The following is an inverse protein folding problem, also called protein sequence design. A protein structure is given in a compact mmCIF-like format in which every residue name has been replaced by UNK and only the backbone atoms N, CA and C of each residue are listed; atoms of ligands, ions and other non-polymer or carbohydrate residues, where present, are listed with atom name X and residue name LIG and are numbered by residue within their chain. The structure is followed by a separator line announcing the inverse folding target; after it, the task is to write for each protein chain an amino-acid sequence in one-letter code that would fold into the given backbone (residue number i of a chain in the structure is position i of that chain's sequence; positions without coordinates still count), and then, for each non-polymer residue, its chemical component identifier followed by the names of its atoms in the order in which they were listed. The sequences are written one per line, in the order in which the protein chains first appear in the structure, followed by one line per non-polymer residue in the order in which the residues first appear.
data_IF_892242833130
#
_entry.id   IF_892242833130
#
_cell.length_a   1.000
_cell.length_b   1.000
_cell.length_c   1.000
_cell.angle_alpha   90.00
_cell.angle_beta   90.00
_cell.angle_gamma   90.00
#
_symmetry.space_group_name_H-M   'P 1'
#
loop_
_entity.id
_entity.type
_entity.pdbx_description
1 polymer ?
#
# COMPACT_ATOMS: atom_id res chain seq x y z
N UNK A 1 -20.31 -6.20 4.60
CA UNK A 1 -20.28 -5.67 3.29
C UNK A 1 -19.29 -5.49 3.18
N UNK A 2 -18.90 -5.47 1.85
CA UNK A 2 -17.66 -5.72 1.02
C UNK A 2 -17.34 -3.69 0.83
N UNK A 3 -16.62 -3.38 1.03
CA UNK A 3 -16.26 -1.89 0.92
C UNK A 3 -15.23 -1.75 -0.42
N UNK A 4 -15.48 -0.95 -0.95
CA UNK A 4 -15.33 -0.39 -2.43
C UNK A 4 -15.02 0.94 -2.32
N UNK A 5 -14.35 1.66 -3.38
CA UNK A 5 -14.09 3.03 -3.67
C UNK A 5 -15.52 3.36 -5.31
N UNK A 6 -16.51 4.27 -4.66
CA UNK A 6 -17.58 4.65 -5.35
C UNK A 6 -17.32 5.75 -6.23
N UNK A 7 -16.22 6.48 -6.26
CA UNK A 7 -15.78 7.84 -6.87
C UNK A 7 -14.44 8.11 -6.90
N UNK A 8 -13.72 8.49 -7.56
CA UNK A 8 -12.51 9.33 -7.45
C UNK A 8 -12.79 10.82 -8.54
N UNK A 9 -12.69 11.89 -7.61
CA UNK A 9 -12.57 13.15 -7.94
C UNK A 9 -11.22 13.76 -7.91
N UNK A 10 -10.70 14.23 -8.95
CA UNK A 10 -9.53 15.23 -9.37
C UNK A 10 -9.87 16.46 -9.62
N UNK A 11 -9.37 17.48 -8.44
CA UNK A 11 -9.86 18.77 -8.04
C UNK A 11 -8.39 19.18 -9.39
N UNK A 12 -7.35 18.86 -8.82
CA UNK A 12 -6.36 19.55 -9.29
C UNK A 12 -5.00 18.16 -9.07
N UNK A 13 -4.30 17.88 -10.94
CA UNK A 13 -3.42 16.69 -10.82
C UNK A 13 -2.65 16.94 -12.27
N UNK A 14 -1.57 18.21 -12.20
CA UNK A 14 -0.74 18.37 -13.29
C UNK A 14 -2.02 19.01 -14.25
N UNK A 15 -2.26 18.10 -15.27
CA UNK A 15 -2.87 18.49 -16.64
C UNK A 15 -4.32 18.60 -16.61
N UNK A 16 -4.26 17.06 -15.17
CA UNK A 16 -5.81 16.92 -15.41
C UNK A 16 -6.67 17.78 -13.97
N UNK A 17 -7.60 18.55 -14.51
CA UNK A 17 -8.40 19.38 -13.48
C UNK A 17 -9.95 18.92 -13.75
N UNK A 18 -10.83 19.19 -12.51
CA UNK A 18 -12.15 18.62 -12.39
C UNK A 18 -12.33 17.81 -13.04
N UNK A 19 -11.80 16.18 -13.28
CA UNK A 19 -12.42 15.04 -13.59
C UNK A 19 -13.03 14.34 -12.48
N UNK A 20 -13.72 13.92 -12.49
CA UNK A 20 -14.56 12.66 -11.88
C UNK A 20 -14.63 11.50 -12.50
N UNK A 21 -13.89 10.40 -11.61
CA UNK A 21 -14.62 8.98 -12.50
C UNK A 21 -15.43 8.59 -11.59
N UNK A 22 -16.49 8.44 -11.86
CA UNK A 22 -17.46 7.16 -10.85
C UNK A 22 -17.21 6.01 -11.07
N UNK A 23 -17.08 4.94 -9.90
CA UNK A 23 -17.44 3.48 -10.67
C UNK A 23 -18.67 3.21 -9.60
N UNK A 24 -19.03 1.80 -10.04
CA UNK A 24 -20.41 1.08 -9.37
C UNK A 24 -20.27 0.97 -7.82
N UNK A 25 -22.08 1.47 -7.72
CA UNK A 25 -22.49 1.75 -6.06
C UNK A 25 -22.61 0.34 -5.59
N UNK A 26 -22.72 -0.76 -6.52
CA UNK A 26 -23.13 -1.95 -6.02
C UNK A 26 -22.24 -3.21 -5.97
N UNK A 27 -20.61 -2.85 -6.81
CA UNK A 27 -19.71 -3.62 -7.01
C UNK A 27 -18.57 -3.55 -6.63
N UNK A 28 -17.63 -3.93 -6.57
CA UNK A 28 -16.34 -3.51 -7.02
C UNK A 28 -15.96 -4.02 -8.39
N UNK A 29 -15.29 -2.76 -8.81
CA UNK A 29 -14.71 -2.01 -10.00
C UNK A 29 -13.36 -2.32 -10.00
N UNK A 30 -12.64 -2.51 -11.33
CA UNK A 30 -11.10 -2.05 -11.78
C UNK A 30 -10.81 -0.68 -12.47
N UNK A 31 -9.66 0.00 -11.87
CA UNK A 31 -9.70 1.36 -12.75
C UNK A 31 -8.06 0.81 -13.64
N UNK A 32 -8.63 1.22 -14.97
CA UNK A 32 -7.07 0.91 -15.59
C UNK A 32 -6.43 2.21 -16.41
N UNK A 33 -5.80 2.44 -16.10
CA UNK A 33 -5.09 3.96 -16.42
C UNK A 33 -4.81 3.77 -17.61
N UNK A 34 -5.36 4.39 -18.82
CA UNK A 34 -3.97 4.28 -20.30
C UNK A 34 -3.58 5.18 -20.80
N UNK A 35 -2.72 5.64 -21.77
CA UNK A 35 -2.42 6.95 -22.46
C UNK A 35 -1.00 6.96 -22.96
N UNK A 36 -0.58 7.89 -23.34
CA UNK A 36 0.97 8.62 -23.96
C UNK A 36 1.52 8.49 -22.93
N UNK A 37 3.30 8.50 -22.78
CA UNK A 37 4.22 9.08 -21.54
C UNK A 37 3.75 10.61 -21.40
N UNK A 38 3.74 11.22 -20.28
CA UNK A 38 3.25 12.80 -20.12
C UNK A 38 1.80 13.06 -19.75
N UNK A 39 1.10 12.29 -20.26
CA UNK A 39 -0.44 12.29 -19.69
C UNK A 39 -1.01 12.42 -18.52
N UNK A 40 -0.19 12.26 -17.79
CA UNK A 40 -0.77 12.21 -16.20
C UNK A 40 -1.10 10.88 -15.16
N UNK A 41 -0.72 10.28 -16.18
CA UNK A 41 -0.83 8.70 -15.04
C UNK A 41 -0.44 8.57 -13.86
N UNK A 42 0.53 8.67 -13.60
CA UNK A 42 1.39 8.40 -12.75
C UNK A 42 1.35 9.37 -11.71
N UNK A 43 1.16 11.04 -12.43
CA UNK A 43 0.42 11.95 -11.53
C UNK A 43 -0.79 12.21 -10.21
N UNK A 44 -1.43 11.42 -11.06
CA UNK A 44 -2.90 11.05 -10.81
C UNK A 44 -2.67 9.71 -9.55
N UNK A 45 -1.80 8.65 -9.92
CA UNK A 45 -1.69 7.46 -9.08
C UNK A 45 -0.75 8.84 -7.88
N UNK A 46 -0.21 8.99 -7.91
CA UNK A 46 0.88 9.74 -6.58
C UNK A 46 0.25 10.64 -6.08
N UNK A 47 -0.95 11.36 -6.48
CA UNK A 47 -2.17 12.22 -5.61
C UNK A 47 -3.10 11.28 -4.95
N UNK A 48 -3.64 9.89 -5.54
CA UNK A 48 -4.18 8.85 -4.92
C UNK A 48 -3.28 8.62 -3.40
N UNK A 49 -2.69 8.31 -3.94
CA UNK A 49 -1.46 8.04 -2.55
C UNK A 49 -1.29 8.97 -1.44
N UNK A 50 -1.24 10.06 -2.06
CA UNK A 50 -1.15 11.07 -0.93
C UNK A 50 -2.53 11.59 -0.32
N UNK A 51 -3.79 11.22 -0.81
CA UNK A 51 -4.75 10.61 -0.32
C UNK A 51 -5.20 9.79 0.60
N UNK A 52 -4.63 8.44 0.71
CA UNK A 52 -4.79 7.30 0.97
C UNK A 52 -4.23 7.56 2.03
N UNK A 53 -2.71 7.93 2.13
CA UNK A 53 -2.06 7.86 3.14
C UNK A 53 -2.33 8.70 4.28
N UNK A 54 -3.11 9.73 4.13
CA UNK A 54 -4.23 10.44 5.04
C UNK A 54 -4.59 9.60 5.97
N UNK A 55 -5.47 9.13 4.66
CA UNK A 55 -6.82 8.20 5.70
C UNK A 55 -6.25 6.80 6.87
N UNK A 56 -5.22 6.33 6.32
CA UNK A 56 -4.15 5.05 6.98
C UNK A 56 -3.66 6.00 8.28
N UNK A 57 -3.40 7.05 8.20
CA UNK A 57 -2.70 7.86 9.55
C UNK A 57 -3.96 8.52 10.24
N UNK A 58 -5.60 8.03 10.28
CA UNK A 58 -6.24 8.67 10.62
C UNK A 58 -6.71 10.24 10.45
N UNK A 59 -6.48 11.26 9.83
CA UNK A 59 -6.59 12.76 9.61
C UNK A 59 -7.77 12.79 8.66
N UNK A 60 -8.98 11.58 8.62
CA UNK A 60 -9.59 11.81 7.58
C UNK A 60 -11.28 12.74 8.39
N UNK A 61 -11.41 12.74 9.87
CA UNK A 61 -11.71 13.36 10.68
C UNK A 61 -11.45 14.73 10.56
N UNK A 62 -10.33 15.24 10.46
CA UNK A 62 -9.44 16.90 10.22
C UNK A 62 -9.73 17.30 8.98
N UNK A 63 -9.38 16.50 8.40
CA UNK A 63 -10.06 16.88 6.67
C UNK A 63 -11.51 17.69 6.27
N UNK A 64 -12.54 16.65 6.82
CA UNK A 64 -13.63 17.12 6.68
C UNK A 64 -13.83 18.51 7.88
N UNK A 65 -13.13 18.33 8.91
CA UNK A 65 -13.46 19.89 9.61
C UNK A 65 -12.76 21.10 8.77
N UNK A 66 -11.42 20.08 8.73
CA UNK A 66 -10.67 21.87 7.56
C UNK A 66 -11.44 22.29 6.37
N UNK A 67 -12.35 21.36 5.05
CA UNK A 67 -12.78 21.41 4.34
C UNK A 67 -13.85 22.53 4.74
N UNK A 68 -14.88 22.05 5.99
CA UNK A 68 -15.43 23.02 6.70
C UNK A 68 -15.18 24.41 6.90
N UNK A 69 -14.07 24.16 7.66
CA UNK A 69 -13.45 25.57 7.93
C UNK A 69 -13.27 27.10 6.85
N UNK A 70 -12.64 26.05 6.18
CA UNK A 70 -12.12 26.67 4.50
C UNK A 70 -13.46 27.07 3.93
N UNK A 71 -14.95 26.54 3.76
CA UNK A 71 -15.90 27.11 3.28
C UNK A 71 -15.79 28.08 3.96
N UNK A 72 -16.24 28.13 5.66
CA UNK A 72 -16.78 29.07 6.26
C UNK A 72 -16.02 30.55 6.49
N UNK A 73 -14.48 30.32 6.15
CA UNK A 73 -13.29 31.50 5.98
C UNK A 73 -13.69 32.14 4.47
N UNK A 74 -13.70 31.45 3.75
CA UNK A 74 -14.03 32.03 2.59
C UNK A 74 -15.24 32.99 2.10
N UNK A 75 -16.49 32.23 3.10
CA UNK A 75 -17.99 33.17 3.20
C UNK A 75 -17.16 34.53 4.03
N UNK A 76 -16.93 34.45 5.20
CA UNK A 76 -16.80 35.42 6.00
C UNK A 76 -15.81 36.27 5.12
N UNK A 77 -14.55 36.18 4.63
CA UNK A 77 -13.75 37.11 3.77
C UNK A 77 -14.66 37.88 2.95
N UNK A 78 -15.75 37.27 1.74
CA UNK A 78 -16.61 38.13 1.52
C UNK A 78 -17.32 39.04 2.20
N UNK A 79 -17.94 39.32 3.63
CA UNK A 79 -18.22 40.12 4.01
C UNK A 79 -17.61 40.75 5.22
N UNK A 80 -16.56 40.93 4.85
CA UNK A 80 -15.62 41.46 5.83
C UNK A 80 -15.45 42.81 4.94
N UNK A 81 -15.31 43.95 5.80
CA UNK A 81 -14.96 45.38 5.05
C UNK A 81 -13.75 45.66 5.95
N UNK A 82 -13.48 45.84 7.27
CA UNK A 82 -12.35 45.82 7.82
C UNK A 82 -10.86 45.12 7.04
N UNK A 83 -9.79 46.10 6.60
CA UNK A 83 -8.76 45.84 5.96
C UNK A 83 -7.62 44.41 6.75
N UNK A 84 -7.80 44.67 8.00
CA UNK A 84 -6.82 44.04 8.98
C UNK A 84 -7.62 42.84 9.41
N UNK A 85 -8.82 42.77 9.51
CA UNK A 85 -9.58 41.35 9.49
C UNK A 85 -9.82 40.40 8.13
N UNK A 86 -9.96 41.17 6.58
CA UNK A 86 -9.27 40.43 5.59
C UNK A 86 -8.21 39.71 5.64
N UNK A 87 -7.05 40.46 5.95
CA UNK A 87 -5.85 40.71 5.65
C UNK A 87 -5.24 38.78 7.00
N UNK A 88 -5.91 39.15 8.22
CA UNK A 88 -6.28 37.85 9.32
C UNK A 88 -7.03 36.59 8.53
N UNK A 89 -8.17 36.88 7.96
CA UNK A 89 -8.60 36.06 7.42
C UNK A 89 -8.31 34.75 5.80
N UNK A 90 -7.65 36.03 5.25
CA UNK A 90 -6.42 35.77 3.80
C UNK A 90 -5.53 34.21 4.74
N UNK A 91 -4.90 35.17 5.47
CA UNK A 91 -3.77 33.86 5.75
C UNK A 91 -4.01 32.88 6.80
N UNK A 92 -5.24 32.53 7.08
CA UNK A 92 -5.91 31.50 7.53
C UNK A 92 -6.46 30.74 6.89
N UNK A 93 -6.79 31.07 5.54
CA UNK A 93 -7.23 30.66 4.36
C UNK A 93 -6.00 29.94 3.60
N UNK A 94 -5.08 30.52 3.90
CA UNK A 94 -3.76 30.13 3.13
C UNK A 94 -3.38 29.28 3.95
N UNK A 95 -3.37 28.94 5.60
CA UNK A 95 -2.83 27.67 5.90
C UNK A 95 -3.71 26.70 6.56
N UNK A 96 -4.81 26.54 6.09
CA UNK A 96 -5.93 25.60 5.86
C UNK A 96 -5.71 25.18 4.55
N UNK A 97 -5.59 26.10 3.34
CA UNK A 97 -5.31 25.01 1.98
C UNK A 97 -3.99 24.72 2.24
N UNK A 98 -3.02 25.33 2.59
CA UNK A 98 -1.64 24.23 2.54
C UNK A 98 -1.51 22.91 3.40
N UNK A 99 -2.25 23.24 4.69
CA UNK A 99 -2.61 22.32 5.45
C UNK A 99 -3.52 20.84 4.19
N UNK A 100 -4.55 21.23 4.03
CA UNK A 100 -5.19 20.25 2.56
C UNK A 100 -4.77 20.13 1.19
N UNK A 101 -3.80 20.67 1.25
CA UNK A 101 -2.82 20.28 -0.23
C UNK A 101 -1.94 18.49 -0.08
N UNK A 102 -1.72 18.68 1.56
CA UNK A 102 -1.07 17.61 2.04
C UNK A 102 -2.18 16.06 1.89
N UNK A 103 -3.40 16.66 1.41
CA UNK A 103 -4.44 14.73 1.03
C UNK A 103 -4.27 14.97 -0.49
N UNK A 104 -3.59 15.96 -1.51
CA UNK A 104 -2.95 16.03 -2.53
C UNK A 104 -4.53 16.95 -3.49
N UNK A 105 -4.67 16.69 -4.82
CA UNK A 105 -5.75 17.12 -5.41
C UNK A 105 -6.51 16.47 -5.96
N UNK A 106 -6.78 14.82 -5.26
CA UNK A 106 -8.04 13.98 -5.76
C UNK A 106 -8.47 14.10 -3.92
N UNK A 107 -9.55 13.66 -4.63
CA UNK A 107 -10.83 12.38 -3.12
C UNK A 107 -11.23 11.73 -3.82
N UNK A 108 -11.17 10.67 -2.53
CA UNK A 108 -12.18 9.21 -2.89
C UNK A 108 -12.63 8.90 -2.28
N UNK A 109 -14.31 8.63 -2.95
CA UNK A 109 -15.74 8.39 -2.03
C UNK A 109 -15.38 6.81 -1.72
N UNK A 110 -15.79 6.20 -0.34
CA UNK A 110 -16.54 4.63 -0.46
C UNK A 110 -17.89 4.34 -0.73
N UNK A 111 -17.86 3.34 -0.35
CA UNK A 111 -18.96 2.47 -0.25
C UNK A 111 -19.76 2.75 1.31
N UNK A 112 -18.65 3.01 1.87
CA UNK A 112 -18.70 3.58 3.58
C UNK A 112 -17.91 4.85 3.79
N UNK A 113 -18.95 4.87 5.09
CA UNK A 113 -17.83 6.19 5.56
C UNK A 113 -16.46 5.81 5.40
N UNK A 114 -15.66 7.20 5.64
CA UNK A 114 -14.42 6.90 5.58
C UNK A 114 -13.45 6.21 6.79
N UNK A 115 -14.22 6.69 8.02
CA UNK A 115 -13.79 6.41 9.23
C UNK A 115 -13.90 4.98 9.71
N UNK A 116 -14.90 4.29 8.78
CA UNK A 116 -15.26 2.72 8.78
C UNK A 116 -13.90 2.26 7.83
N UNK A 117 -13.50 3.09 7.16
CA UNK A 117 -12.71 2.64 6.11
C UNK A 117 -11.42 2.71 7.32
N UNK A 118 -10.49 3.70 7.66
CA UNK A 118 -10.16 3.82 8.55
C UNK A 118 -10.08 2.94 9.82
N UNK A 119 -10.78 2.45 10.20
CA UNK A 119 -10.83 1.37 11.76
C UNK A 119 -10.54 -0.42 10.65
N UNK A 120 -11.44 -0.92 9.48
CA UNK A 120 -10.93 -1.58 8.85
C UNK A 120 -9.58 -1.73 8.45
N UNK A 121 -9.03 -0.32 8.17
CA UNK A 121 -7.65 -0.92 7.80
C UNK A 121 -6.89 -0.99 9.45
N UNK A 122 -7.12 -0.72 10.15
CA UNK A 122 -6.57 -0.54 11.45
C UNK A 122 -6.31 -2.38 12.23
N UNK A 123 -7.50 -3.10 11.51
CA UNK A 123 -8.07 -4.15 12.20
C UNK A 123 -7.36 -5.14 11.02
N UNK A 124 -6.73 -4.72 10.11
CA UNK A 124 -6.33 -5.61 8.48
C UNK A 124 -7.12 -6.36 8.06
N UNK A 125 -8.42 -5.74 8.01
CA UNK A 125 -9.53 -5.58 6.98
C UNK A 125 -10.10 -5.49 5.89
N UNK A 126 -9.33 -4.23 6.00
CA UNK A 126 -8.96 -3.15 4.83
C UNK A 126 -7.42 -3.06 4.11
N UNK A 127 -6.86 -3.41 3.22
CA UNK A 127 -5.31 -3.26 3.30
C UNK A 127 -5.67 -1.84 1.99
N UNK A 128 -4.81 -0.75 1.79
CA UNK A 128 -4.07 -0.20 1.56
C UNK A 128 -2.55 -0.69 0.93
N UNK A 129 -2.34 -0.56 -0.24
CA UNK A 129 -0.87 -0.67 -1.06
C UNK A 129 -0.67 0.15 -1.76
N UNK A 130 0.36 0.89 -1.97
CA UNK A 130 1.20 1.67 -3.03
C UNK A 130 2.08 1.02 -3.46
N UNK A 131 2.27 0.91 -4.69
CA UNK A 131 3.54 0.18 -5.63
C UNK A 131 3.87 0.93 -6.61
N UNK A 132 5.26 1.51 -6.26
CA UNK A 132 6.21 2.63 -6.92
C UNK A 132 6.80 1.88 -8.44
N UNK A 133 6.60 2.57 -9.42
CA UNK A 133 7.06 2.00 -10.70
C UNK A 133 8.33 1.86 -10.46
N UNK A 134 9.31 2.64 -9.69
CA UNK A 134 11.07 2.17 -9.20
C UNK A 134 11.14 0.91 -8.24
N UNK A 135 10.86 0.18 -9.03
CA UNK A 135 11.04 -1.31 -8.24
C UNK A 135 12.40 -1.75 -7.78
N UNK A 136 12.78 -0.83 -6.53
CA UNK A 136 13.90 -0.86 -6.05
C UNK A 136 13.44 -1.91 -4.90
N UNK A 137 13.62 -3.12 -5.10
CA UNK A 137 13.46 -4.33 -3.51
C UNK A 137 15.23 -4.40 -3.09
N UNK A 138 15.44 -3.20 -1.87
CA UNK A 138 16.51 -3.95 -0.98
C UNK A 138 16.15 -5.33 -0.28
N UNK A 139 16.48 -6.43 -0.88
CA UNK A 139 16.60 -7.03 0.19
C UNK A 139 18.09 -7.39 0.99
N UNK A 140 17.95 -7.63 2.49
CA UNK A 140 18.94 -7.84 3.02
C UNK A 140 19.09 -9.64 2.70
N UNK A 141 20.38 -9.81 2.54
CA UNK A 141 21.01 -11.44 2.70
C UNK A 141 20.69 -11.22 3.89
N UNK A 142 20.32 -12.41 4.36
CA UNK A 142 20.04 -12.94 6.26
C UNK A 142 22.17 -13.56 6.42
N UNK A 143 22.74 -13.22 7.71
CA UNK A 143 23.56 -13.64 7.99
C UNK A 143 23.75 -14.79 9.18
N UNK A 144 22.59 -14.73 9.30
CA UNK A 144 22.44 -15.99 10.54
C UNK A 144 21.13 -15.77 10.85
N UNK A 145 20.68 -16.52 12.22
CA UNK A 145 19.54 -16.34 12.54
C UNK A 145 19.10 -15.33 13.42
N UNK A 146 18.28 -14.29 13.17
CA UNK A 146 18.17 -13.36 13.81
C UNK A 146 16.62 -13.12 13.73
N UNK A 147 16.12 -12.67 15.15
CA UNK A 147 14.81 -13.05 15.14
C UNK A 147 14.52 -11.48 14.84
N UNK A 148 13.38 -11.75 13.76
CA UNK A 148 12.29 -10.44 13.17
C UNK A 148 10.83 -11.29 13.26
N UNK A 149 10.49 -10.13 13.97
CA UNK A 149 9.16 -9.97 13.99
C UNK A 149 8.81 -9.12 12.97
N UNK A 150 7.76 -9.97 12.22
CA UNK A 150 6.81 -8.69 10.83
C UNK A 150 5.50 -8.14 12.08
N UNK A 151 5.69 -6.86 11.43
CA UNK A 151 4.00 -6.36 11.64
C UNK A 151 3.08 -7.24 11.39
N UNK A 152 1.65 -6.97 11.95
CA UNK A 152 0.28 -7.38 11.42
C UNK A 152 -0.01 -6.54 10.03
N UNK A 153 0.19 -4.94 10.24
CA UNK A 153 0.37 -3.83 9.63
C UNK A 153 1.26 -3.24 8.93
N UNK A 154 1.68 -2.78 8.26
CA UNK A 154 2.99 -1.82 7.80
C UNK A 154 1.73 -0.26 7.17
N UNK A 155 2.22 0.84 7.42
CA UNK A 155 2.09 1.87 6.60
C UNK A 155 2.16 1.71 5.38
N UNK A 156 1.75 2.49 4.44
CA UNK A 156 1.82 2.81 3.07
C UNK A 156 3.41 3.49 2.52
N UNK A 157 3.84 4.20 3.66
CA UNK A 157 5.11 4.42 3.33
C UNK A 157 6.21 3.80 4.14
N UNK A 158 5.64 2.04 4.68
CA UNK A 158 6.59 1.33 5.61
C UNK A 158 7.26 0.48 4.30
N UNK A 159 8.27 -0.13 4.12
CA UNK A 159 8.99 -1.36 3.76
C UNK A 159 8.74 -2.59 4.15
N UNK A 160 8.00 -3.63 3.94
CA UNK A 160 8.33 -5.03 4.86
C UNK A 160 9.76 -6.02 4.11
N UNK A 161 9.66 -5.22 2.85
CA UNK A 161 10.58 -6.44 1.71
C UNK A 161 12.12 -6.76 2.76
N UNK A 162 12.90 -5.27 3.25
CA UNK A 162 14.05 -5.55 3.73
C UNK A 162 14.07 -7.19 4.91
N UNK A 163 13.22 -7.46 5.64
CA UNK A 163 13.43 -8.21 6.48
C UNK A 163 12.42 -9.94 5.94
N UNK A 164 11.91 -9.93 4.89
CA UNK A 164 11.07 -10.74 4.51
C UNK A 164 11.98 -12.10 4.37
N UNK A 165 13.16 -11.85 4.08
CA UNK A 165 14.46 -13.15 3.82
C UNK A 165 14.73 -13.42 5.24
N UNK A 166 14.87 -12.23 6.18
CA UNK A 166 15.27 -13.00 7.40
C UNK A 166 13.79 -14.07 8.08
N UNK A 167 12.93 -13.25 7.67
CA UNK A 167 12.33 -13.87 8.65
C UNK A 167 11.42 -15.50 7.76
N UNK A 168 11.69 -15.73 6.81
CA UNK A 168 12.25 -17.03 5.72
C UNK A 168 13.49 -17.98 6.89
N UNK A 169 14.20 -17.03 6.43
CA UNK A 169 14.87 -18.14 7.31
C UNK A 169 14.71 -18.51 8.74
N UNK A 170 14.11 -17.82 9.43
CA UNK A 170 13.92 -17.73 10.76
C UNK A 170 12.78 -18.82 11.02
N UNK A 171 11.63 -18.56 10.34
CA UNK A 171 10.81 -19.69 10.29
C UNK A 171 11.68 -21.09 10.08
N UNK A 172 12.08 -21.19 9.07
CA UNK A 172 12.98 -22.48 8.40
C UNK A 172 13.46 -23.23 10.06
N UNK A 173 14.43 -22.19 10.60
CA UNK A 173 15.05 -22.40 12.06
C UNK A 173 14.32 -22.99 13.37
N UNK A 174 13.46 -21.96 13.68
CA UNK A 174 11.61 -22.08 14.54
C UNK A 174 11.40 -24.13 14.01
N UNK A 175 11.26 -24.30 12.96
CA UNK A 175 10.53 -25.50 12.76
C UNK A 175 11.27 -26.75 12.66
N UNK A 176 13.05 -26.12 12.45
CA UNK A 176 13.73 -27.47 12.57
C UNK A 176 13.77 -27.60 13.96
N UNK A 177 13.95 -26.95 15.30
CA UNK A 177 13.77 -26.46 16.63
C UNK A 177 13.00 -27.50 17.17
N UNK A 178 11.37 -26.80 16.85
CA UNK A 178 10.25 -27.62 17.12
C UNK A 178 10.39 -28.71 16.49
N UNK A 179 11.08 -29.45 15.67
CA UNK A 179 11.53 -30.73 15.60
C UNK A 179 11.88 -31.58 16.53
N UNK A 180 13.00 -30.94 16.90
CA UNK A 180 14.37 -31.62 18.01
C UNK A 180 13.25 -31.49 18.82
N UNK A 181 12.83 -30.67 19.59
CA UNK A 181 11.83 -30.43 20.75
C UNK A 181 10.68 -31.27 20.77
N UNK A 182 10.26 -31.86 19.67
CA UNK A 182 8.98 -32.63 19.67
C UNK A 182 7.55 -32.04 19.29
N UNK A 183 7.61 -30.52 19.04
CA UNK A 183 6.14 -29.74 18.74
C UNK A 183 5.98 -29.89 17.76
N UNK A 184 4.88 -30.91 17.09
CA UNK A 184 4.23 -31.30 15.97
C UNK A 184 3.36 -30.32 15.83
N UNK A 185 3.14 -29.36 16.56
CA UNK A 185 1.90 -28.31 16.32
C UNK A 185 2.58 -26.91 15.89
N UNK A 186 4.02 -26.51 16.58
CA UNK A 186 4.47 -25.66 16.16
C UNK A 186 5.30 -25.92 14.08
N UNK A 187 5.52 -26.94 14.74
CA UNK A 187 5.70 -27.69 13.16
C UNK A 187 4.57 -27.81 11.81
N UNK A 188 3.53 -28.32 12.52
CA UNK A 188 2.91 -28.51 11.32
C UNK A 188 1.37 -26.44 11.03
N UNK A 189 2.22 -25.84 12.04
CA UNK A 189 1.97 -23.89 11.44
C UNK A 189 2.60 -23.61 10.80
N UNK A 190 3.82 -23.86 11.07
CA UNK A 190 5.00 -23.80 10.07
C UNK A 190 4.95 -24.15 8.21
N UNK A 191 4.73 -25.08 8.71
CA UNK A 191 4.48 -26.32 7.36
C UNK A 191 3.24 -25.79 6.81
N UNK A 192 2.30 -25.35 7.07
CA UNK A 192 0.90 -25.05 6.54
C UNK A 192 1.27 -23.59 6.30
N UNK A 193 1.86 -22.89 6.80
CA UNK A 193 2.65 -21.78 6.09
C UNK A 193 3.10 -21.61 4.84
N UNK A 194 4.11 -22.24 4.93
CA UNK A 194 4.97 -22.67 3.66
C UNK A 194 3.54 -23.18 2.35
N UNK A 195 3.42 -23.86 2.81
CA UNK A 195 2.41 -24.36 1.69
C UNK A 195 1.55 -23.75 0.98
N UNK A 196 0.47 -22.47 2.17
CA UNK A 196 -0.24 -21.09 1.48
C UNK A 196 1.13 -20.91 0.97
N UNK A 197 1.76 -20.38 0.98
CA UNK A 197 2.66 -19.71 0.12
C UNK A 197 3.50 -20.03 -1.01
N UNK A 198 3.59 -21.38 -1.22
CA UNK A 198 3.95 -22.16 -2.02
C UNK A 198 2.55 -21.85 -3.23
N UNK A 199 1.65 -22.68 -2.90
CA UNK A 199 0.45 -22.59 -3.31
C UNK A 199 -0.03 -21.56 -4.23
N UNK A 200 0.14 -19.75 -3.73
CA UNK A 200 0.13 -19.02 -3.68
C UNK A 200 0.60 -18.45 -4.80
N UNK A 201 1.79 -18.78 -4.72
CA UNK A 201 3.01 -18.68 -5.86
C UNK A 201 2.79 -19.36 -7.39
N UNK A 202 2.78 -20.61 -7.06
CA UNK A 202 2.33 -21.57 -7.98
C UNK A 202 1.10 -21.47 -9.09
N UNK A 203 0.28 -20.52 -8.42
CA UNK A 203 -0.91 -19.65 -8.39
C UNK A 203 -0.59 -18.92 -9.45
N UNK A 204 0.52 -17.54 -9.38
CA UNK A 204 0.75 -16.65 -10.64
C UNK A 204 1.82 -17.40 -11.11
N UNK A 205 2.46 -18.24 -10.94
CA UNK A 205 3.86 -18.17 -11.97
C UNK A 205 3.44 -19.95 -12.21
N UNK A 206 2.86 -20.74 -12.05
CA UNK A 206 2.64 -21.76 -13.32
C UNK A 206 4.38 -22.71 -11.95
N UNK A 207 4.25 -24.31 -12.24
CA UNK A 207 5.17 -25.08 -11.51
C UNK A 207 6.29 -25.47 -11.88
N UNK A 208 7.00 -23.79 -12.92
CA UNK A 208 8.23 -23.70 -13.16
C UNK A 208 9.16 -23.19 -12.28
N UNK A 209 8.46 -22.63 -11.02
CA UNK A 209 8.54 -21.75 -9.56
C UNK A 209 9.16 -22.16 -8.64
N UNK A 210 8.96 -23.87 -8.23
CA UNK A 210 9.20 -24.45 -7.04
C UNK A 210 10.46 -24.57 -6.71
N UNK A 211 11.34 -24.91 -7.67
CA UNK A 211 12.42 -24.94 -6.97
C UNK A 211 13.31 -24.04 -6.26
N UNK A 212 12.70 -22.81 -5.83
CA UNK A 212 13.25 -21.86 -5.21
C UNK A 212 13.34 -21.85 -3.47
N UNK A 213 12.12 -22.42 -3.01
CA UNK A 213 11.71 -22.78 -1.77
C UNK A 213 12.96 -24.05 -0.88
N UNK A 214 13.43 -24.64 -1.62
CA UNK A 214 13.78 -26.36 -1.93
C UNK A 214 15.59 -25.91 -1.42
N UNK A 215 15.86 -25.16 -1.51
CA UNK A 215 17.52 -25.05 -1.41
C UNK A 215 17.86 -25.67 -0.32
N UNK A 216 18.33 -26.89 0.50
CA UNK A 216 19.40 -26.78 1.53
C UNK A 216 20.34 -25.75 1.28
N UNK A 217 20.84 -25.15 2.96
CA UNK A 217 22.20 -24.99 3.16
C UNK A 217 22.88 -25.41 2.55
N UNK A 218 23.29 -26.72 1.78
CA UNK A 218 24.52 -26.81 1.60
C UNK A 218 25.71 -26.17 0.80
N UNK A 219 26.73 -25.96 1.50
CA UNK A 219 27.91 -25.45 1.03
C UNK A 219 27.73 -25.47 -0.89
N UNK A 220 27.06 -24.28 -1.12
CA UNK A 220 27.46 -24.02 -2.46
C UNK A 220 27.42 -23.02 -3.06
N UNK A 221 28.78 -22.67 -3.97
CA UNK A 221 29.10 -21.76 -4.69
C UNK A 221 28.84 -20.20 -4.59
N UNK A 222 29.15 -18.99 -4.00
CA UNK A 222 28.96 -17.65 -4.93
C UNK A 222 27.73 -17.52 -5.68
N UNK A 223 28.32 -18.84 -6.98
CA UNK A 223 27.99 -18.38 -8.26
C UNK A 223 26.18 -19.00 -8.02
N UNK A 224 25.95 -19.81 -7.50
CA UNK A 224 25.02 -20.60 -7.20
C UNK A 224 23.72 -19.62 -6.09
N UNK A 225 24.06 -19.20 -5.08
CA UNK A 225 23.33 -18.36 -4.40
C UNK A 225 23.37 -16.56 -5.34
N UNK A 226 23.80 -16.39 -6.30
CA UNK A 226 23.23 -15.34 -6.93
C UNK A 226 22.35 -15.38 -7.74
N UNK A 227 22.22 -16.49 -8.58
CA UNK A 227 21.31 -17.55 -9.47
C UNK A 227 20.17 -17.30 -9.03
N UNK A 228 19.97 -17.93 -8.02
CA UNK A 228 18.51 -18.21 -7.01
C UNK A 228 18.24 -16.83 -6.80
N UNK A 229 19.71 -15.72 -5.93
CA UNK A 229 18.89 -14.41 -5.87
C UNK A 229 18.34 -13.94 -6.60
N UNK A 230 18.93 -13.68 -7.93
CA UNK A 230 18.10 -13.04 -9.51
C UNK A 230 16.95 -13.63 -9.66
N UNK A 231 16.64 -14.80 -9.28
CA UNK A 231 15.23 -16.00 -9.56
C UNK A 231 14.27 -15.44 -8.72
N UNK A 232 14.42 -15.23 -7.69
CA UNK A 232 13.79 -15.14 -6.27
C UNK A 232 13.61 -13.52 -6.33
N UNK A 233 14.75 -12.42 -6.85
CA UNK A 233 14.27 -11.30 -7.36
C UNK A 233 13.16 -10.56 -8.22
N UNK A 234 13.99 -11.56 -9.47
CA UNK A 234 12.66 -11.69 -10.66
C UNK A 234 10.88 -12.28 -9.98
N UNK A 235 11.45 -13.03 -9.39
CA UNK A 235 10.28 -13.77 -8.70
C UNK A 235 9.18 -12.59 -8.15
N UNK A 236 9.66 -11.91 -7.42
CA UNK A 236 9.15 -11.06 -6.50
C UNK A 236 8.96 -9.42 -7.21
N UNK A 237 9.98 -9.18 -8.51
CA UNK A 237 9.28 -8.77 -9.28
C UNK A 237 8.45 -8.91 -10.02
N UNK A 238 8.27 -9.69 -10.59
CA UNK A 238 6.80 -10.32 -11.43
C UNK A 238 6.27 -10.75 -10.27
N UNK A 239 6.16 -11.33 -8.93
CA UNK A 239 5.20 -11.29 -8.03
C UNK A 239 4.34 -9.59 -7.29
N UNK A 240 5.65 -8.66 -7.73
CA UNK A 240 4.80 -7.40 -7.58
C UNK A 240 4.45 -6.96 -8.86
N UNK A 241 4.72 -7.30 -10.07
CA UNK A 241 3.82 -7.12 -11.46
C UNK A 241 2.56 -7.53 -11.46
N UNK A 242 2.55 -8.77 -10.87
CA UNK A 242 0.97 -9.73 -11.13
C UNK A 242 0.48 -8.95 -9.90
N UNK A 243 1.11 -8.66 -8.77
CA UNK A 243 -0.02 -7.97 -7.63
C UNK A 243 -0.21 -7.13 -8.03
N UNK A 244 0.56 -5.59 -8.44
CA UNK A 244 0.16 -4.65 -9.89
C UNK A 244 -1.08 -5.07 -10.60
N UNK A 245 -0.98 -5.86 -11.37
CA UNK A 245 -2.45 -6.19 -12.14
C UNK A 245 -3.06 -6.84 -10.94
N UNK A 246 -2.59 -7.30 -9.98
CA UNK A 246 -3.85 -7.53 -9.25
C UNK A 246 -4.03 -6.59 -8.06
N UNK A 247 -3.46 -5.53 -7.50
CA UNK A 247 -3.78 -4.85 -6.60
C UNK A 247 -4.39 -3.29 -7.52
N UNK A 248 -3.66 -2.89 -8.83
CA UNK A 248 -4.81 -2.00 -9.46
C UNK A 248 -6.29 -2.68 -9.37
N UNK A 249 -6.12 -3.81 -9.78
CA UNK A 249 -7.65 -4.35 -9.99
C UNK A 249 -8.15 -4.78 -8.30
N UNK A 250 -7.26 -4.71 -7.24
CA UNK A 250 -7.96 -4.86 -6.21
C UNK A 250 -7.77 -3.35 -5.28
N UNK A 251 -7.59 -2.72 -5.65
CA UNK A 251 -7.56 -0.98 -4.89
C UNK A 251 -8.81 -0.12 -5.83
N UNK A 252 -9.94 -0.78 -6.15
CA UNK A 252 -10.76 -0.44 -6.74
C UNK A 252 -12.43 -0.99 -6.38
#
# INVERSE_FOLDING_TARGET
MENYITEIKVNHSRNVNDLTIPFSKEQRQHLILTGKNGSGKTSLLLELNKFLTQIDNGQFQRLQNMQQALKQQKQTLKSQTDTNQKLTTENNIKNTQSWLDMFGGTEIKFSTDAMNIFNKCQNGEFLLAFFDSKRHTSLKVPTGIQKVSLKNKYSLTEKASPNFLQYIVNLKADRSFARDDNETETVKKIDGWFNRFESRLKSIFGDKMIGLLYFPFEKHDQKTFHTCFLVFHTCFLVFHACFLVFHTCFLV
#
